data_IF_583741963461
#
_entry.id   IF_583741963461
#
_cell.length_a   1.000
_cell.length_b   1.000
_cell.length_c   1.000
_cell.angle_alpha   90.00
_cell.angle_beta   90.00
_cell.angle_gamma   90.00
#
_symmetry.space_group_name_H-M   'P 1'
#
loop_
_entity.id
_entity.type
_entity.pdbx_description
1 polymer ?
#
# COMPACT_ATOMS: atom_id res chain seq x y z
N UNK A 1 83.10 -17.50 32.82
CA UNK A 1 82.26 -16.81 32.10
C UNK A 1 80.90 -17.17 32.36
N UNK A 2 79.88 -16.00 32.24
CA UNK A 2 78.95 -15.65 32.98
C UNK A 2 78.04 -16.46 32.71
N UNK A 3 77.11 -17.53 33.66
CA UNK A 3 75.73 -18.05 33.71
C UNK A 3 74.74 -16.56 33.71
N UNK A 4 73.66 -16.58 32.93
CA UNK A 4 72.70 -15.52 32.34
C UNK A 4 71.45 -16.91 32.54
N UNK A 5 70.39 -16.46 33.71
CA UNK A 5 69.24 -16.74 33.78
C UNK A 5 68.32 -16.44 33.36
N UNK A 6 67.37 -16.98 32.30
CA UNK A 6 65.93 -16.42 31.73
C UNK A 6 64.88 -16.86 32.47
N UNK A 7 64.30 -15.41 32.45
CA UNK A 7 63.38 -15.44 33.85
C UNK A 7 62.14 -15.04 32.25
N UNK A 8 60.88 -16.01 32.21
CA UNK A 8 59.92 -15.95 31.44
C UNK A 8 58.85 -15.62 32.09
N UNK A 9 58.25 -14.42 31.45
CA UNK A 9 57.39 -13.80 32.22
C UNK A 9 56.10 -13.89 31.58
N UNK A 10 54.83 -14.73 31.82
CA UNK A 10 53.70 -14.58 31.20
C UNK A 10 52.69 -13.45 31.58
N UNK A 11 52.35 -12.64 30.64
CA UNK A 11 51.28 -11.95 31.06
C UNK A 11 49.98 -12.49 30.43
N UNK A 12 49.26 -12.11 31.07
CA UNK A 12 47.48 -12.85 30.92
C UNK A 12 47.00 -11.78 30.55
N UNK A 13 46.51 -11.47 29.61
CA UNK A 13 45.65 -10.80 28.87
C UNK A 13 43.97 -11.02 29.36
N UNK A 14 44.00 -10.08 30.55
CA UNK A 14 41.88 -10.89 30.78
C UNK A 14 41.71 -10.16 29.62
N UNK A 15 41.15 -10.26 28.08
CA UNK A 15 39.91 -10.25 27.75
C UNK A 15 38.33 -10.02 28.61
N UNK A 16 38.35 -8.59 28.73
CA UNK A 16 36.54 -8.26 29.42
C UNK A 16 35.60 -8.49 28.35
N UNK A 17 34.95 -9.35 27.77
CA UNK A 17 34.15 -9.48 27.48
C UNK A 17 32.94 -8.63 27.75
N UNK A 18 32.73 -7.33 27.41
CA UNK A 18 31.15 -6.65 27.56
C UNK A 18 30.23 -7.24 26.55
N UNK A 19 29.55 -7.86 28.15
CA UNK A 19 28.19 -8.57 27.18
C UNK A 19 27.38 -7.17 26.96
N UNK A 20 26.81 -7.50 25.93
CA UNK A 20 25.79 -6.21 25.16
C UNK A 20 24.68 -6.89 26.83
N UNK A 21 24.24 -6.71 26.95
CA UNK A 21 23.50 -6.90 28.10
C UNK A 21 21.81 -6.27 27.30
N UNK A 22 20.87 -6.88 26.38
CA UNK A 22 20.08 -6.87 26.05
C UNK A 22 18.86 -6.22 27.40
N UNK A 23 17.85 -5.71 27.04
CA UNK A 23 16.80 -5.42 28.15
C UNK A 23 16.01 -6.54 28.05
N UNK A 24 15.71 -6.85 29.23
CA UNK A 24 14.47 -8.35 28.86
C UNK A 24 12.89 -7.90 29.18
N UNK A 25 11.92 -8.83 29.11
CA UNK A 25 10.76 -8.60 29.25
C UNK A 25 10.07 -7.89 30.02
N UNK A 26 8.51 -7.39 29.91
CA UNK A 26 8.31 -6.37 30.58
C UNK A 26 7.08 -5.57 30.71
N UNK A 27 6.68 -5.14 31.25
CA UNK A 27 5.53 -3.82 31.30
C UNK A 27 6.42 -2.33 30.95
N UNK A 28 6.26 -1.82 30.12
CA UNK A 28 6.64 -0.43 29.43
C UNK A 28 5.72 0.97 30.35
N UNK A 29 4.45 0.24 30.11
CA UNK A 29 3.35 1.65 30.53
C UNK A 29 2.40 0.62 30.79
N UNK A 30 1.58 0.47 32.23
CA UNK A 30 0.20 0.03 32.68
C UNK A 30 -1.01 0.70 32.95
N UNK A 31 -0.63 2.45 32.17
CA UNK A 31 -1.73 3.32 32.60
C UNK A 31 -1.89 4.35 33.58
N UNK A 32 -0.34 3.94 34.56
CA UNK A 32 -0.58 4.58 35.52
C UNK A 32 0.85 5.33 36.15
N UNK A 33 2.09 4.21 35.65
CA UNK A 33 3.60 5.19 35.96
C UNK A 33 3.83 5.13 34.82
N UNK A 34 4.10 6.61 34.24
CA UNK A 34 5.29 6.75 33.13
C UNK A 34 6.74 6.82 33.48
N UNK A 35 7.42 6.69 34.74
CA UNK A 35 8.23 7.36 35.08
C UNK A 35 9.63 6.57 34.21
N UNK A 36 9.08 5.40 33.33
CA UNK A 36 10.14 4.82 32.90
C UNK A 36 10.36 6.01 31.24
N UNK A 37 9.42 6.60 30.98
CA UNK A 37 9.34 7.71 29.68
C UNK A 37 10.40 8.84 30.33
N UNK A 38 10.87 9.35 29.06
CA UNK A 38 11.23 10.66 29.15
C UNK A 38 10.09 11.53 28.80
N UNK A 39 8.77 12.59 28.83
CA UNK A 39 7.62 12.94 28.15
C UNK A 39 8.48 14.27 28.20
N UNK A 40 7.83 15.45 27.00
CA UNK A 40 7.91 16.74 27.32
C UNK A 40 6.28 17.21 27.65
N UNK A 41 6.40 18.75 27.30
CA UNK A 41 5.10 19.35 27.57
C UNK A 41 3.67 18.88 27.32
N UNK A 42 3.83 18.15 25.57
CA UNK A 42 2.07 17.50 25.18
C UNK A 42 2.10 16.35 26.05
N UNK A 43 2.65 15.22 26.90
CA UNK A 43 2.54 14.29 27.42
C UNK A 43 2.25 14.35 28.56
N UNK A 44 0.67 13.46 28.92
CA UNK A 44 0.37 13.31 30.47
C UNK A 44 -0.27 11.81 30.26
N UNK A 45 -0.04 11.58 31.97
CA UNK A 45 -1.07 10.34 32.00
C UNK A 45 -2.30 10.77 32.61
N UNK A 46 -3.30 10.50 31.97
CA UNK A 46 -5.04 11.00 32.37
C UNK A 46 -5.87 9.50 32.08
N UNK A 47 -6.64 9.33 32.88
CA UNK A 47 -7.59 8.37 32.62
C UNK A 47 -7.12 7.46 32.50
N UNK A 48 -5.89 6.27 33.15
CA UNK A 48 -5.55 5.51 32.97
C UNK A 48 -4.52 5.23 31.80
N UNK A 49 -4.67 5.86 31.10
CA UNK A 49 -3.59 6.16 29.49
C UNK A 49 -2.58 7.29 29.80
N UNK A 50 -1.61 7.14 28.68
CA UNK A 50 -0.61 8.01 28.92
C UNK A 50 -1.07 8.75 27.40
N UNK A 51 -1.28 10.11 27.43
CA UNK A 51 -1.81 10.87 26.44
C UNK A 51 -1.18 11.78 25.87
N UNK A 52 -1.00 11.76 24.50
CA UNK A 52 -0.01 12.15 24.21
C UNK A 52 -0.82 13.72 23.03
N UNK A 53 -0.93 14.66 23.45
CA UNK A 53 -2.04 15.85 22.79
C UNK A 53 -1.26 17.23 22.72
N UNK A 54 -0.10 17.04 21.66
CA UNK A 54 0.11 18.31 20.56
C UNK A 54 1.15 17.92 20.21
N UNK A 55 1.55 18.89 19.06
CA UNK A 55 2.12 18.68 17.51
C UNK A 55 3.54 18.13 17.43
N UNK A 56 4.22 17.83 19.12
CA UNK A 56 5.22 17.16 19.24
C UNK A 56 5.61 16.63 19.96
N UNK A 57 4.05 16.49 20.72
CA UNK A 57 4.33 15.53 22.16
C UNK A 57 5.09 14.33 21.70
N UNK A 58 6.18 13.86 22.68
CA UNK A 58 7.24 12.74 22.94
C UNK A 58 7.30 11.97 23.85
N UNK A 59 7.14 10.82 23.93
CA UNK A 59 7.72 9.75 24.95
C UNK A 59 8.96 9.09 24.58
N UNK A 60 9.78 9.22 25.42
CA UNK A 60 10.98 7.87 24.28
C UNK A 60 10.93 7.43 26.18
N UNK A 61 10.93 6.22 25.79
CA UNK A 61 11.50 5.20 26.72
C UNK A 61 13.45 5.08 27.41
N UNK A 62 13.42 5.42 28.63
CA UNK A 62 14.33 5.79 29.04
C UNK A 62 15.77 5.15 29.07
N UNK A 63 15.70 3.45 29.26
CA UNK A 63 16.11 2.81 29.16
C UNK A 63 15.87 1.20 28.67
N UNK A 64 16.36 1.22 27.19
CA UNK A 64 16.23 0.09 26.28
C UNK A 64 17.20 0.37 25.78
N UNK A 65 17.28 -1.61 25.54
CA UNK A 65 19.13 -1.84 24.67
C UNK A 65 17.80 -2.64 24.12
N UNK A 66 16.90 -2.83 23.14
CA UNK A 66 16.15 -4.13 22.54
C UNK A 66 16.58 -4.30 21.25
N UNK A 67 16.75 -5.59 20.80
CA UNK A 67 17.05 -6.09 19.54
C UNK A 67 16.34 -6.76 18.68
N UNK A 68 16.13 -7.96 19.42
CA UNK A 68 14.70 -8.84 18.84
C UNK A 68 13.54 -8.89 19.74
N UNK A 69 12.55 -8.39 19.75
CA UNK A 69 11.17 -7.87 20.80
C UNK A 69 10.09 -8.27 19.50
N UNK A 70 9.00 -8.58 20.79
CA UNK A 70 7.91 -8.94 20.71
C UNK A 70 6.91 -7.13 21.08
N UNK A 71 7.15 -6.26 20.53
CA UNK A 71 6.09 -4.99 21.06
C UNK A 71 4.52 -4.98 21.41
N UNK A 72 4.00 -5.16 22.27
CA UNK A 72 2.54 -4.58 22.36
C UNK A 72 1.56 -3.76 22.38
N UNK A 73 0.99 -2.79 21.82
CA UNK A 73 1.06 -1.87 22.33
C UNK A 73 -0.95 -1.34 21.98
N UNK A 74 -1.60 -1.05 23.26
CA UNK A 74 -3.14 -0.80 22.93
C UNK A 74 -3.34 1.07 22.99
N UNK A 75 -3.59 1.50 21.89
CA UNK A 75 -3.83 2.53 21.35
C UNK A 75 -5.30 2.95 20.80
N UNK A 76 -5.79 4.16 20.73
CA UNK A 76 -6.75 4.82 20.26
C UNK A 76 -6.41 6.61 19.78
N UNK A 77 -6.77 6.64 18.79
CA UNK A 77 -6.33 8.04 18.30
C UNK A 77 -7.88 9.00 17.92
N UNK A 78 -7.60 10.33 18.72
CA UNK A 78 -8.80 11.11 18.16
C UNK A 78 -8.91 11.60 16.76
N UNK A 79 -9.96 11.89 16.30
CA UNK A 79 -10.02 12.22 14.60
C UNK A 79 -8.91 13.70 14.04
N UNK A 80 -8.36 13.02 13.53
CA UNK A 80 -7.27 13.53 12.99
C UNK A 80 -6.05 13.45 13.49
N UNK A 81 -5.49 12.76 14.60
CA UNK A 81 -4.68 12.41 15.51
C UNK A 81 -3.34 11.66 14.33
N UNK A 82 -2.26 11.76 14.01
CA UNK A 82 -1.45 11.59 13.68
C UNK A 82 0.20 11.65 14.30
N UNK A 83 0.71 10.52 14.32
CA UNK A 83 1.89 10.14 14.95
C UNK A 83 2.67 8.96 14.23
N UNK A 84 4.09 8.75 15.26
CA UNK A 84 4.74 7.30 14.89
C UNK A 84 5.00 6.50 16.30
N UNK A 85 5.23 5.07 16.20
CA UNK A 85 6.17 4.40 17.55
C UNK A 85 7.31 4.01 16.67
N UNK A 86 8.24 4.61 17.06
CA UNK A 86 9.57 4.55 16.97
C UNK A 86 10.37 2.86 17.80
N UNK A 87 11.31 2.13 16.89
CA UNK A 87 12.09 0.88 17.47
C UNK A 87 13.38 1.14 16.70
N UNK A 88 14.32 0.46 17.66
CA UNK A 88 15.66 0.69 17.45
C UNK A 88 16.25 2.26 17.18
N UNK A 89 15.53 2.87 18.05
CA UNK A 89 16.00 4.16 18.28
C UNK A 89 16.48 4.44 19.28
N UNK A 90 17.00 6.22 19.36
CA UNK A 90 17.19 6.87 20.62
C UNK A 90 16.65 7.98 21.00
N UNK A 91 17.43 8.68 22.10
CA UNK A 91 17.07 9.68 22.82
C UNK A 91 16.66 10.73 21.90
N UNK A 92 17.26 11.20 20.51
CA UNK A 92 17.54 12.70 19.57
C UNK A 92 16.38 11.64 18.95
N UNK A 93 15.97 10.15 18.12
CA UNK A 93 15.11 9.92 17.62
C UNK A 93 15.92 9.97 16.03
N UNK A 94 17.43 9.78 16.46
CA UNK A 94 18.37 9.94 14.99
C UNK A 94 18.13 8.78 14.08
N UNK A 95 17.60 7.53 14.70
CA UNK A 95 17.75 6.15 14.16
C UNK A 95 16.49 5.32 14.60
N UNK A 96 16.81 3.78 13.12
CA UNK A 96 15.88 3.33 13.49
C UNK A 96 14.72 3.45 12.79
N UNK A 97 12.90 2.61 12.80
CA UNK A 97 12.20 2.75 12.29
C UNK A 97 10.99 3.20 13.27
N UNK A 98 10.30 3.53 12.10
CA UNK A 98 8.76 3.90 12.98
C UNK A 98 7.90 3.39 12.26
N UNK A 99 6.61 3.10 13.11
CA UNK A 99 5.33 2.49 12.68
C UNK A 99 4.33 3.78 12.21
N UNK A 100 3.64 3.71 11.46
CA UNK A 100 2.58 5.33 11.43
C UNK A 100 1.60 4.79 12.34
N UNK A 101 0.81 5.85 13.14
CA UNK A 101 -0.43 5.78 13.84
C UNK A 101 -0.87 6.76 12.75
N UNK A 102 -1.91 6.64 12.01
CA UNK A 102 -3.06 7.50 11.00
C UNK A 102 -3.85 6.59 10.80
N UNK A 103 -5.20 7.50 11.46
CA UNK A 103 -6.49 6.26 11.16
C UNK A 103 -7.53 7.69 10.39
N UNK A 104 -6.91 8.84 10.03
CA UNK A 104 -7.41 9.64 9.48
C UNK A 104 -7.70 9.53 7.69
N UNK A 105 -8.94 9.12 7.06
CA UNK A 105 -9.31 8.90 6.00
C UNK A 105 -9.41 10.27 5.20
N UNK A 106 -9.42 11.14 5.82
CA UNK A 106 -9.84 12.68 4.67
C UNK A 106 -8.32 12.78 4.88
N UNK A 107 -7.31 12.14 5.11
CA UNK A 107 -5.61 13.08 4.70
C UNK A 107 -5.47 13.16 3.46
N UNK A 108 -4.53 14.09 2.93
CA UNK A 108 -4.02 13.92 1.88
C UNK A 108 -3.07 13.02 1.87
N UNK A 109 -2.51 13.17 2.65
CA UNK A 109 -1.56 11.56 2.35
C UNK A 109 -2.26 10.39 2.91
N UNK A 110 -2.86 9.56 2.16
CA UNK A 110 -3.80 8.70 2.21
C UNK A 110 -2.91 7.43 2.03
N UNK A 111 -2.02 7.54 1.62
CA UNK A 111 -1.21 6.42 2.00
C UNK A 111 0.17 5.74 2.99
N UNK A 112 -0.53 6.05 3.80
CA UNK A 112 0.55 6.31 4.96
C UNK A 112 -0.59 6.16 6.20
N UNK A 113 -1.15 5.10 6.48
CA UNK A 113 -2.07 4.95 7.33
C UNK A 113 -1.10 4.28 8.19
N UNK A 114 -2.35 4.04 9.40
CA UNK A 114 -1.86 2.60 10.81
C UNK A 114 -1.21 2.02 10.74
N UNK A 115 0.10 1.41 11.00
CA UNK A 115 0.56 -0.15 10.80
C UNK A 115 1.89 0.32 9.48
N UNK A 116 1.70 1.21 8.71
CA UNK A 116 2.78 1.67 7.82
C UNK A 116 3.89 1.52 8.26
N UNK A 117 5.13 0.91 8.22
CA UNK A 117 6.49 1.10 8.21
C UNK A 117 7.04 2.13 7.42
N UNK A 118 7.00 3.35 7.73
CA UNK A 118 7.53 4.21 6.77
C UNK A 118 8.40 4.21 6.48
N UNK A 119 8.12 4.86 4.86
CA UNK A 119 8.91 4.90 3.99
C UNK A 119 9.65 3.35 3.09
N UNK A 120 8.74 2.44 3.68
CA UNK A 120 9.57 1.15 3.19
C UNK A 120 8.37 0.10 2.95
N UNK A 121 6.70 -0.25 3.67
CA UNK A 121 5.71 -0.43 3.63
C UNK A 121 4.89 0.17 4.19
N UNK A 122 4.33 1.05 3.13
CA UNK A 122 3.38 1.95 3.00
C UNK A 122 1.74 1.18 3.04
N UNK A 123 0.98 1.73 3.71
CA UNK A 123 -0.30 1.07 3.78
C UNK A 123 -1.10 2.37 3.80
N UNK A 124 -2.12 2.10 2.65
CA UNK A 124 -3.24 2.72 1.70
C UNK A 124 -4.42 2.44 2.92
N UNK A 125 -4.74 1.18 2.90
CA UNK A 125 -6.14 1.02 4.37
C UNK A 125 -5.53 1.18 5.32
N UNK A 126 -6.59 2.05 6.24
CA UNK A 126 -6.44 2.01 7.51
C UNK A 126 -7.76 0.55 7.93
N UNK A 127 -7.68 0.03 8.74
CA UNK A 127 -8.12 -0.92 9.87
C UNK A 127 -8.96 -0.50 10.40
N UNK A 128 -9.13 0.81 11.34
CA UNK A 128 -8.96 0.76 12.34
C UNK A 128 -9.76 1.92 12.40
N UNK A 129 -10.87 2.59 13.14
CA UNK A 129 -11.59 4.04 13.24
C UNK A 129 -10.88 4.90 13.90
N UNK A 130 -11.23 6.25 13.79
CA UNK A 130 -11.21 6.74 14.98
C UNK A 130 -11.81 6.38 16.31
N UNK A 131 -11.35 7.11 17.37
CA UNK A 131 -12.19 6.67 18.83
C UNK A 131 -12.81 5.31 19.22
N UNK A 132 -11.84 4.62 18.47
CA UNK A 132 -11.66 2.51 18.79
C UNK A 132 -10.51 2.67 19.44
N UNK A 133 -10.14 1.49 20.33
CA UNK A 133 -9.45 1.31 20.91
C UNK A 133 -8.66 0.00 20.07
N UNK A 134 -7.35 -0.25 19.64
CA UNK A 134 -7.03 -0.60 18.91
C UNK A 134 -5.66 -1.58 19.45
N UNK A 135 -5.23 -2.92 19.37
CA UNK A 135 -3.93 -3.46 19.41
C UNK A 135 -3.13 -3.11 18.14
N UNK A 136 -1.75 -2.68 18.24
CA UNK A 136 -0.88 -2.73 17.27
C UNK A 136 0.52 -3.64 18.11
N UNK A 137 0.95 -4.61 17.49
CA UNK A 137 2.07 -5.69 17.82
C UNK A 137 2.70 -5.45 16.22
N UNK A 138 3.86 -5.05 16.90
CA UNK A 138 5.59 -4.89 16.31
C UNK A 138 6.68 -6.19 16.42
N UNK A 139 7.46 -7.07 15.93
CA UNK A 139 7.85 -7.89 15.80
C UNK A 139 9.35 -7.81 14.92
N UNK A 140 10.20 -7.90 15.77
CA UNK A 140 11.54 -7.74 15.01
C UNK A 140 12.28 -9.11 15.34
N UNK A 141 12.78 -9.84 14.52
CA UNK A 141 13.45 -11.16 14.77
C UNK A 141 15.06 -11.27 13.43
N UNK A 142 15.76 -10.70 13.86
CA UNK A 142 16.67 -10.48 13.23
C UNK A 142 16.77 -9.53 12.46
N UNK A 143 16.46 -9.81 11.06
CA UNK A 143 16.18 -9.05 9.58
C UNK A 143 14.96 -8.78 9.28
N UNK A 144 14.23 -9.57 9.84
CA UNK A 144 12.46 -9.96 9.73
C UNK A 144 11.86 -9.07 10.87
N UNK A 145 10.76 -7.73 10.34
CA UNK A 145 9.96 -6.98 10.42
C UNK A 145 8.53 -7.52 10.46
N UNK A 146 7.80 -7.91 11.67
CA UNK A 146 6.25 -8.05 11.26
C UNK A 146 5.44 -6.73 11.82
N UNK A 147 4.06 -6.51 11.48
CA UNK A 147 3.42 -5.57 12.36
C UNK A 147 1.82 -6.10 12.00
N UNK A 148 1.20 -6.67 12.82
CA UNK A 148 0.26 -7.02 13.29
C UNK A 148 -0.73 -5.24 13.83
N UNK A 149 -2.17 -5.71 13.29
CA UNK A 149 -3.07 -4.56 13.65
C UNK A 149 -4.37 -5.89 13.92
N UNK A 150 -4.83 -5.13 15.32
CA UNK A 150 -5.77 -6.03 15.88
C UNK A 150 -5.33 -7.53 15.50
N UNK A 151 -4.31 -8.18 15.44
CA UNK A 151 -3.84 -9.88 15.20
C UNK A 151 -3.85 -9.77 13.75
N UNK A 152 -4.20 -9.38 12.98
CA UNK A 152 -4.29 -9.06 11.33
C UNK A 152 -2.79 -8.76 10.64
N UNK A 153 -2.17 -9.38 10.16
CA UNK A 153 -0.82 -9.14 9.18
C UNK A 153 -1.30 -8.40 8.49
N UNK A 154 -0.60 -7.01 8.41
CA UNK A 154 -0.53 -5.50 7.39
C UNK A 154 1.30 -5.71 7.20
N UNK A 155 1.94 -5.53 8.04
CA UNK A 155 3.35 -5.77 7.26
C UNK A 155 4.16 -7.08 7.59
N UNK A 156 4.80 -7.59 6.33
CA UNK A 156 6.34 -8.29 6.73
C UNK A 156 7.30 -7.96 5.83
N UNK A 157 8.29 -7.70 6.49
CA UNK A 157 9.31 -6.82 5.57
C UNK A 157 10.78 -7.83 6.17
N UNK A 158 11.80 -7.90 5.69
CA UNK A 158 13.05 -8.24 5.57
C UNK A 158 14.25 -7.87 5.25
N UNK A 159 15.09 -6.92 5.97
CA UNK A 159 16.12 -6.24 5.38
C UNK A 159 16.94 -6.54 4.97
N UNK A 160 17.32 -6.60 3.93
CA UNK A 160 18.14 -6.91 2.94
C UNK A 160 19.43 -6.78 3.34
N UNK A 161 20.75 -7.05 2.85
CA UNK A 161 22.21 -6.56 3.48
C UNK A 161 22.23 -5.43 2.66
N UNK A 162 21.87 -4.82 1.52
CA UNK A 162 22.10 -3.78 1.13
C UNK A 162 20.77 -2.45 1.02
N UNK A 163 19.84 -2.19 2.09
CA UNK A 163 18.69 -1.40 2.07
C UNK A 163 19.02 -0.05 1.17
N UNK A 164 17.66 -0.25 0.50
CA UNK A 164 17.75 1.02 -0.35
C UNK A 164 17.01 2.17 0.19
N UNK A 165 17.95 3.09 0.73
CA UNK A 165 17.19 4.69 1.41
C UNK A 165 17.95 5.70 1.02
N UNK A 166 17.09 6.53 0.80
CA UNK A 166 17.70 7.75 0.18
C UNK A 166 17.83 9.05 1.48
N UNK A 167 18.59 9.90 0.97
CA UNK A 167 18.76 10.66 2.64
C UNK A 167 18.21 11.01 3.47
N UNK A 168 17.30 11.49 3.47
CA UNK A 168 16.38 11.36 4.59
C UNK A 168 15.72 9.98 5.86
N UNK A 169 16.17 9.36 4.91
CA UNK A 169 15.97 7.79 5.37
C UNK A 169 16.64 6.88 5.66
N UNK A 170 17.99 7.69 5.42
CA UNK A 170 19.39 6.82 5.78
C UNK A 170 19.48 5.86 6.71
N UNK A 171 19.20 6.25 7.95
CA UNK A 171 19.80 6.02 9.59
C UNK A 171 18.07 5.08 10.17
N UNK A 172 16.78 4.58 8.74
CA UNK A 172 15.96 3.23 9.11
C UNK A 172 16.84 2.25 8.65
N UNK A 173 17.24 1.69 9.49
CA UNK A 173 17.68 0.69 9.88
C UNK A 173 17.95 -0.42 10.63
N UNK A 174 17.96 -1.62 10.85
CA UNK A 174 17.61 -2.47 12.45
C UNK A 174 19.20 -2.12 12.95
N UNK A 175 18.89 -1.64 13.73
CA UNK A 175 19.94 -1.85 14.83
C UNK A 175 19.53 -2.61 16.31
N UNK A 176 20.01 -2.20 17.49
CA UNK A 176 19.63 -2.32 18.95
C UNK A 176 19.20 -1.03 18.98
N UNK A 177 18.02 -0.31 20.29
CA UNK A 177 17.61 0.51 20.98
C UNK A 177 16.73 0.42 21.57
N UNK A 178 16.21 1.75 22.21
CA UNK A 178 14.64 2.01 22.49
C UNK A 178 13.30 2.09 21.63
N UNK A 179 12.52 2.45 22.36
CA UNK A 179 11.24 2.74 21.54
C UNK A 179 11.13 4.27 22.19
N UNK A 180 9.81 5.16 21.01
CA UNK A 180 9.30 5.83 21.30
C UNK A 180 7.84 6.36 20.92
N UNK A 181 7.14 6.91 21.27
CA UNK A 181 5.53 7.14 21.21
C UNK A 181 5.94 8.69 20.28
N UNK A 182 5.81 9.00 19.43
CA UNK A 182 5.52 10.65 18.72
C UNK A 182 4.14 11.31 18.47
N UNK A 183 3.76 12.31 18.65
CA UNK A 183 2.43 12.84 17.85
C UNK A 183 2.90 13.86 16.98
N UNK A 184 2.51 14.09 15.56
CA UNK A 184 2.62 15.03 15.01
C UNK A 184 1.50 16.05 14.33
N UNK A 185 0.41 15.91 15.34
CA UNK A 185 -0.62 16.69 15.61
C UNK A 185 -1.59 17.69 16.88
N UNK A 186 -1.67 18.10 16.92
CA UNK A 186 -2.53 18.67 18.18
C UNK A 186 -3.40 17.71 18.82
N UNK A 187 -3.62 16.64 18.19
CA UNK A 187 -4.69 15.77 18.19
C UNK A 187 -4.62 14.44 18.95
N UNK A 188 -5.03 13.93 19.61
CA UNK A 188 -4.90 13.46 20.66
C UNK A 188 -4.34 11.68 20.34
N UNK A 189 -3.36 11.22 20.88
CA UNK A 189 -2.81 9.80 20.75
C UNK A 189 -2.65 9.23 22.28
N UNK A 190 -3.89 8.40 22.66
CA UNK A 190 -3.81 7.57 23.88
C UNK A 190 -3.22 5.88 23.89
N UNK A 191 -2.34 5.68 24.91
CA UNK A 191 -1.89 4.32 25.01
C UNK A 191 -1.97 4.22 26.48
N UNK A 192 -2.78 3.27 26.31
CA UNK A 192 -3.18 2.45 27.92
C UNK A 192 -2.41 1.15 28.17
N UNK A 193 -1.94 0.38 27.30
CA UNK A 193 -0.78 -0.61 27.81
C UNK A 193 0.01 -0.93 26.55
N UNK A 194 1.69 -0.76 27.06
CA UNK A 194 2.55 -1.01 26.36
C UNK A 194 3.52 -2.13 27.24
N UNK A 195 4.08 -3.42 26.61
CA UNK A 195 4.18 -4.59 26.93
C UNK A 195 5.38 -5.12 25.66
N UNK A 196 6.75 -4.90 26.07
CA UNK A 196 7.60 -5.70 25.50
C UNK A 196 7.95 -7.20 25.95
N UNK A 197 7.85 -7.99 24.99
CA UNK A 197 8.34 -9.45 25.07
C UNK A 197 9.96 -9.48 24.40
N UNK A 198 10.56 -10.04 24.81
CA UNK A 198 11.92 -10.90 23.90
C UNK A 198 12.03 -12.73 24.22
N UNK A 199 11.94 -12.75 22.85
CA UNK A 199 11.89 -14.28 22.84
C UNK A 199 13.10 -14.73 23.32
N UNK A 200 13.05 -16.03 24.05
CA UNK A 200 14.29 -16.87 24.41
C UNK A 200 14.68 -17.88 22.99
N UNK A 201 16.31 -17.76 23.28
CA UNK A 201 16.92 -18.61 22.64
C UNK A 201 16.30 -18.63 20.93
N UNK A 202 16.55 -17.68 20.71
CA UNK A 202 16.24 -17.65 18.75
C UNK A 202 17.62 -17.78 18.46
N UNK A 203 17.91 -19.46 17.95
CA UNK A 203 19.06 -19.78 16.72
C UNK A 203 18.74 -19.24 15.16
N UNK A 204 18.65 -17.36 14.94
CA UNK A 204 18.12 -16.82 13.99
C UNK A 204 19.39 -16.88 12.99
N UNK A 205 18.93 -16.98 11.98
CA UNK A 205 19.77 -17.33 10.53
C UNK A 205 19.52 -16.30 10.23
N UNK A 206 20.40 -15.39 10.16
CA UNK A 206 20.18 -13.87 9.27
C UNK A 206 20.65 -14.54 7.97
N UNK A 207 21.60 -14.79 7.62
CA UNK A 207 21.84 -15.20 6.40
C UNK A 207 20.97 -15.98 5.44
N UNK A 208 20.28 -17.10 6.16
CA UNK A 208 18.55 -17.45 5.28
C UNK A 208 17.65 -16.60 5.34
N UNK A 209 17.34 -15.79 6.48
CA UNK A 209 16.52 -14.36 5.95
C UNK A 209 16.99 -13.50 5.35
N UNK A 210 18.38 -12.84 4.88
CA UNK A 210 18.67 -12.09 4.27
C UNK A 210 18.34 -12.56 2.52
N UNK A 211 18.62 -14.09 2.43
CA UNK A 211 18.60 -14.89 0.74
C UNK A 211 17.58 -14.75 0.68
N UNK A 212 16.20 -14.51 1.35
CA UNK A 212 14.62 -14.79 1.13
C UNK A 212 14.36 -13.20 0.74
N UNK A 213 15.29 -12.39 1.27
CA UNK A 213 14.88 -10.87 0.90
C UNK A 213 14.98 -10.47 -0.47
N UNK A 214 14.25 -9.64 -0.97
CA UNK A 214 13.66 -8.28 -1.51
C UNK A 214 15.10 -7.90 -2.14
N UNK A 215 15.75 -7.85 -2.76
CA UNK A 215 17.08 -6.82 -3.62
C UNK A 215 16.43 -5.41 -3.94
N UNK A 216 16.51 -4.78 -2.94
CA UNK A 216 15.75 -3.28 -2.75
C UNK A 216 16.58 -2.51 -3.95
N UNK A 217 17.98 -2.45 -4.32
CA UNK A 217 18.50 -1.90 -5.73
C UNK A 217 17.92 -2.17 -6.89
N UNK A 218 16.95 -3.32 -7.26
CA UNK A 218 16.37 -3.48 -8.07
C UNK A 218 14.95 -3.25 -8.58
N UNK A 219 14.94 -3.64 -7.14
CA UNK A 219 13.28 -3.37 -6.66
C UNK A 219 12.51 -1.69 -7.01
N UNK A 220 11.88 -1.26 -7.32
CA UNK A 220 11.68 -0.18 -8.04
C UNK A 220 10.39 -0.05 -6.92
N UNK A 221 9.57 -0.75 -6.28
CA UNK A 221 8.51 -0.36 -5.47
C UNK A 221 8.85 0.06 -4.42
N UNK A 222 10.23 -0.43 -3.69
CA UNK A 222 11.09 0.66 -2.32
C UNK A 222 11.34 1.79 -2.96
N UNK A 223 11.53 2.09 -4.10
CA UNK A 223 12.02 3.72 -4.80
C UNK A 223 10.31 4.10 -4.40
N UNK A 224 9.78 3.72 -5.08
CA UNK A 224 8.12 4.56 -4.52
C UNK A 224 7.92 4.80 -3.11
N UNK A 225 7.79 3.45 -1.95
CA UNK A 225 7.88 4.29 -0.97
C UNK A 225 8.90 4.94 -0.22
N UNK A 226 10.25 5.25 -0.82
CA UNK A 226 10.99 6.16 -0.54
C UNK A 226 11.15 7.39 -0.66
N UNK A 227 10.64 7.66 -2.25
CA UNK A 227 9.97 8.74 -2.16
C UNK A 227 8.47 9.26 -1.87
N UNK A 228 8.28 8.42 -1.04
CA UNK A 228 6.62 9.43 -0.64
C UNK A 228 5.66 9.25 -1.60
N UNK A 229 5.54 8.05 -2.19
CA UNK A 229 4.50 7.56 -3.58
C UNK A 229 3.53 6.64 -3.32
N UNK A 230 2.34 7.16 -3.32
CA UNK A 230 1.21 6.06 -3.39
C UNK A 230 1.30 4.43 -3.67
N UNK A 231 1.15 3.60 -2.78
CA UNK A 231 1.89 2.53 -4.14
C UNK A 231 0.81 1.43 -3.62
N UNK A 232 -0.49 1.48 -5.12
CA UNK A 232 -1.56 0.59 -4.77
C UNK A 232 -1.87 0.06 -6.38
N UNK A 233 -2.36 -1.28 -6.50
CA UNK A 233 -2.88 -1.81 -7.81
C UNK A 233 -4.20 -1.63 -7.79
N UNK A 234 -5.17 -0.64 -8.04
CA UNK A 234 -6.41 -0.39 -8.69
C UNK A 234 -7.07 -1.58 -9.29
N UNK A 235 -6.55 -2.51 -9.40
CA UNK A 235 -7.19 -3.63 -10.72
C UNK A 235 -6.43 -4.97 -10.72
N UNK A 236 -7.08 -5.82 -9.10
CA UNK A 236 -6.66 -6.38 -9.09
C UNK A 236 -7.70 -7.68 -8.90
N UNK A 237 -7.52 -8.98 -9.76
CA UNK A 237 -8.85 -9.84 -9.82
C UNK A 237 -8.12 -11.02 -8.88
N UNK A 238 -9.15 -11.71 -8.13
CA UNK A 238 -8.84 -13.27 -7.57
C UNK A 238 -9.53 -14.32 -8.27
N UNK A 239 -8.41 -14.57 -9.61
CA UNK A 239 -8.69 -14.85 -10.89
C UNK A 239 -7.28 -15.79 -11.10
N UNK A 240 -7.45 -17.13 -12.02
CA UNK A 240 -6.52 -17.84 -12.72
C UNK A 240 -6.17 -18.84 -11.36
N UNK A 241 -6.36 -18.72 -10.50
CA UNK A 241 -6.34 -19.54 -9.40
C UNK A 241 -5.33 -18.72 -8.40
N UNK A 242 -5.28 -17.64 -8.42
CA UNK A 242 -5.38 -16.35 -7.14
C UNK A 242 -5.83 -16.91 -5.80
N UNK A 243 -5.67 -17.33 -4.71
CA UNK A 243 -6.62 -17.10 -3.83
C UNK A 243 -6.33 -15.62 -2.57
N UNK A 244 -7.02 -14.80 -2.00
CA UNK A 244 -7.31 -14.14 -1.62
C UNK A 244 -6.18 -14.23 -0.29
N UNK A 245 -5.57 -15.20 0.46
CA UNK A 245 -4.33 -15.26 1.24
C UNK A 245 -3.82 -14.95 0.39
N UNK A 246 -3.48 -15.53 -0.51
CA UNK A 246 -2.37 -15.79 -1.45
C UNK A 246 -2.21 -14.03 -2.01
N UNK A 247 -2.96 -13.44 -1.90
CA UNK A 247 -3.08 -11.89 -2.25
C UNK A 247 -2.50 -11.41 -1.40
N UNK A 248 -2.85 -11.37 -0.47
CA UNK A 248 -2.58 -11.04 1.29
C UNK A 248 -0.98 -11.01 1.18
N UNK A 249 -0.85 -12.59 0.95
CA UNK A 249 0.64 -12.46 1.56
C UNK A 249 1.74 -11.90 0.32
N UNK A 250 1.16 -11.92 -1.07
CA UNK A 250 2.11 -11.00 -1.93
C UNK A 250 1.93 -9.20 -1.47
N UNK A 251 0.65 -8.85 -1.61
CA UNK A 251 0.77 -7.49 -1.15
C UNK A 251 1.74 -7.20 -0.26
N UNK A 252 1.80 -7.98 0.88
CA UNK A 252 2.82 -8.09 2.16
C UNK A 252 4.23 -7.96 2.01
N UNK A 253 4.59 -9.22 1.06
CA UNK A 253 6.02 -9.23 0.90
C UNK A 253 6.37 -7.95 -0.23
N UNK A 254 5.61 -7.94 -1.26
CA UNK A 254 5.74 -7.04 -2.32
C UNK A 254 6.43 -5.55 -1.91
N UNK A 255 5.26 -4.97 -0.98
CA UNK A 255 4.94 -3.69 -0.54
C UNK A 255 3.69 -3.17 -1.66
N UNK A 256 3.21 -3.73 -2.21
CA UNK A 256 1.95 -3.20 -2.98
C UNK A 256 0.60 -3.60 -2.56
N UNK A 257 -0.05 -2.26 -2.10
CA UNK A 257 -1.60 -2.44 -1.65
C UNK A 257 -2.38 -2.92 -3.13
N UNK A 258 -3.18 -3.56 -2.52
CA UNK A 258 -4.31 -4.46 -3.59
C UNK A 258 -5.88 -3.79 -3.62
N UNK A 259 -6.26 -3.33 -4.26
CA UNK A 259 -7.62 -3.04 -4.46
C UNK A 259 -8.23 -4.44 -5.05
N UNK A 260 -9.37 -5.47 -4.59
CA UNK A 260 -9.82 -6.41 -5.23
C UNK A 260 -10.88 -6.32 -5.70
N UNK A 261 -11.33 -6.20 -7.32
CA UNK A 261 -12.48 -5.87 -8.20
C UNK A 261 -13.01 -7.44 -8.51
N UNK A 262 -14.41 -7.91 -8.24
CA UNK A 262 -15.02 -9.02 -8.77
C UNK A 262 -15.66 -8.74 -10.02
N UNK A 263 -15.50 -9.33 -10.65
CA UNK A 263 -16.47 -8.42 -12.51
C UNK A 263 -18.27 -8.83 -12.12
N UNK A 264 -18.50 -7.33 -11.91
CA UNK A 264 -20.05 -7.37 -11.85
C UNK A 264 -20.99 -7.10 -12.58
N UNK A 265 -21.69 -8.58 -13.02
CA UNK A 265 -22.40 -7.64 -14.79
C UNK A 265 -23.24 -9.38 -15.30
N UNK A 266 -23.94 -8.74 -16.43
CA UNK A 266 -24.72 -10.27 -16.62
C UNK A 266 -23.40 -10.93 -17.28
N UNK A 267 -23.37 -12.62 -17.13
CA UNK A 267 -22.76 -13.60 -17.52
C UNK A 267 -21.14 -13.38 -17.09
N UNK A 268 -20.99 -12.88 -15.59
CA UNK A 268 -20.04 -12.78 -14.62
C UNK A 268 -20.23 -13.60 -13.27
N UNK A 269 -18.85 -13.45 -12.37
CA UNK A 269 -19.44 -14.40 -11.04
C UNK A 269 -20.28 -13.35 -10.35
N UNK A 270 -20.51 -12.48 -10.42
CA UNK A 270 -21.15 -11.47 -9.62
C UNK A 270 -22.50 -11.49 -10.79
N UNK A 271 -23.89 -11.23 -10.11
CA UNK A 271 -24.84 -10.97 -11.07
C UNK A 271 -26.08 -10.24 -10.40
N UNK A 272 -25.98 -10.10 -9.21
CA UNK A 272 -27.49 -9.49 -8.76
C UNK A 272 -26.80 -8.60 -7.25
N UNK A 273 -27.44 -8.11 -6.30
CA UNK A 273 -27.52 -7.55 -5.22
C UNK A 273 -27.30 -8.27 -3.75
N UNK A 274 -27.80 -9.71 -4.09
CA UNK A 274 -27.24 -10.44 -2.81
C UNK A 274 -26.22 -11.16 -2.91
N UNK A 275 -25.51 -11.62 -4.24
CA UNK A 275 -24.01 -11.75 -4.74
C UNK A 275 -23.41 -10.56 -4.26
N UNK A 276 -23.47 -9.60 -4.32
CA UNK A 276 -22.44 -8.16 -3.97
C UNK A 276 -22.61 -8.02 -2.72
N UNK A 277 -23.79 -8.31 -1.78
CA UNK A 277 -23.49 -8.49 -0.33
C UNK A 277 -23.10 -9.70 0.10
N UNK A 278 -22.91 -10.81 -0.19
CA UNK A 278 -22.32 -12.31 0.40
C UNK A 278 -20.60 -11.54 -0.44
N UNK A 279 -20.43 -11.38 -1.34
CA UNK A 279 -19.13 -11.06 -1.62
C UNK A 279 -18.18 -9.86 -0.64
N UNK A 280 -19.03 -8.81 -0.19
CA UNK A 280 -18.84 -7.86 0.75
C UNK A 280 -18.26 -8.78 2.05
N UNK A 281 -19.50 -9.11 2.49
CA UNK A 281 -19.62 -9.48 3.72
C UNK A 281 -18.24 -10.44 4.18
N UNK A 282 -18.08 -11.52 2.99
CA UNK A 282 -16.33 -12.07 3.02
C UNK A 282 -15.31 -11.07 3.11
N UNK A 283 -15.40 -10.05 1.99
CA UNK A 283 -14.20 -9.77 1.74
C UNK A 283 -13.68 -8.72 2.45
N UNK A 284 -14.23 -7.86 3.10
CA UNK A 284 -14.40 -6.50 4.20
C UNK A 284 -13.20 -7.30 5.52
N UNK A 285 -13.18 -7.78 6.05
CA UNK A 285 -12.39 -8.23 7.00
C UNK A 285 -10.71 -8.70 6.49
N UNK A 286 -10.37 -8.59 5.11
CA UNK A 286 -9.85 -8.73 4.30
C UNK A 286 -9.23 -7.55 4.03
N UNK A 287 -7.42 -7.30 3.62
CA UNK A 287 -6.29 -6.16 4.12
C UNK A 287 -6.49 -5.88 2.71
N UNK A 288 -7.98 -5.69 1.75
CA UNK A 288 -8.01 -5.30 0.97
C UNK A 288 -8.98 -3.87 0.65
N UNK A 289 -8.71 -3.26 -0.82
CA UNK A 289 -9.43 -2.26 -0.52
C UNK A 289 -10.23 -2.52 -1.34
N UNK A 290 -11.96 -2.39 -1.59
CA UNK A 290 -13.00 -2.71 -2.27
C UNK A 290 -13.09 -2.27 -3.40
N UNK A 291 -13.45 -3.08 -4.68
CA UNK A 291 -13.69 -2.15 -6.25
C UNK A 291 -14.67 -2.88 -6.60
N UNK A 292 -15.16 -2.53 -7.80
CA UNK A 292 -16.08 -3.42 -8.28
C UNK A 292 -15.87 -2.95 -9.47
N UNK A 293 -15.04 -4.03 -10.72
CA UNK A 293 -15.25 -4.37 -12.13
C UNK A 293 -16.83 -4.06 -12.52
N UNK A 294 -17.49 -3.11 -12.81
CA UNK A 294 -19.14 -2.41 -13.32
C UNK A 294 -18.58 -3.45 -15.17
N UNK A 295 -19.28 -4.28 -15.34
CA UNK A 295 -19.23 -4.93 -16.75
C UNK A 295 -20.67 -4.94 -17.78
N UNK A 296 -20.25 -4.87 -18.89
CA UNK A 296 -21.59 -4.57 -19.86
C UNK A 296 -21.52 -3.34 -19.25
N UNK A 297 -23.23 -2.71 -20.07
CA UNK A 297 -23.98 -1.30 -20.18
C UNK A 297 -25.48 -1.87 -19.56
N UNK A 298 -25.40 -3.19 -18.89
CA UNK A 298 -26.54 -3.54 -18.11
C UNK A 298 -26.75 -3.46 -16.60
N UNK A 299 -24.83 -2.97 -16.49
CA UNK A 299 -24.92 -3.31 -14.69
C UNK A 299 -25.74 -2.33 -14.34
N UNK A 300 -26.10 -0.88 -14.29
CA UNK A 300 -27.01 0.22 -13.63
C UNK A 300 -28.22 -0.48 -13.70
N UNK A 301 -29.24 -1.43 -13.86
CA UNK A 301 -30.56 -2.16 -14.34
C UNK A 301 -30.06 -3.36 -13.45
N UNK A 302 -28.87 -4.10 -13.51
CA UNK A 302 -28.54 -5.49 -12.65
C UNK A 302 -28.75 -5.16 -11.02
N UNK A 303 -27.79 -3.91 -11.03
CA UNK A 303 -27.52 -3.85 -9.66
C UNK A 303 -28.08 -2.86 -8.93
N UNK A 304 -28.39 -2.48 -7.62
CA UNK A 304 -29.34 -1.21 -7.24
C UNK A 304 -27.95 -0.33 -6.61
N UNK A 305 -28.51 1.25 -6.67
CA UNK A 305 -27.55 2.07 -6.22
C UNK A 305 -26.92 1.92 -4.81
N UNK A 306 -27.95 1.00 -4.16
CA UNK A 306 -27.20 1.15 -2.60
C UNK A 306 -25.94 -0.10 -2.61
N UNK A 307 -26.41 -0.83 -3.33
CA UNK A 307 -25.16 -2.57 -3.67
C UNK A 307 -24.21 -1.98 -4.20
N UNK A 308 -24.40 -0.75 -5.15
CA UNK A 308 -22.68 -0.45 -5.82
C UNK A 308 -22.19 0.53 -5.10
N UNK A 309 -22.90 1.37 -4.29
CA UNK A 309 -22.35 2.50 -3.39
C UNK A 309 -21.86 1.27 -2.04
N UNK A 310 -21.89 0.71 -1.63
CA UNK A 310 -20.98 -0.29 -0.75
C UNK A 310 -20.07 -0.83 -1.33
N UNK A 311 -18.89 -0.41 -2.61
CA UNK A 311 -17.86 -0.88 -2.78
C UNK A 311 -17.07 1.03 -2.51
N UNK A 312 -15.63 0.38 -2.14
CA UNK A 312 -14.65 1.97 -1.96
C UNK A 312 -14.67 2.57 -3.01
N UNK A 313 -14.77 2.07 -4.46
CA UNK A 313 -15.02 2.45 -5.99
C UNK A 313 -14.81 1.51 -6.37
N UNK A 314 -15.84 1.96 -8.05
CA UNK A 314 -16.13 1.34 -8.74
C UNK A 314 -15.73 2.21 -10.07
N UNK A 315 -15.08 0.77 -10.80
CA UNK A 315 -14.42 1.28 -12.43
C UNK A 315 -15.00 0.53 -13.49
N UNK A 316 -14.85 0.87 -14.82
CA UNK A 316 -15.42 0.22 -16.07
C UNK A 316 -15.03 0.99 -17.31
N UNK A 317 -15.16 -0.24 -18.31
CA UNK A 317 -14.30 0.09 -19.56
C UNK A 317 -15.35 0.02 -20.63
N UNK A 318 -15.15 0.90 -21.84
CA UNK A 318 -15.76 0.28 -23.44
C UNK A 318 -15.58 -0.96 -23.82
N UNK A 319 -15.01 -2.18 -23.20
CA UNK A 319 -14.93 -3.28 -23.98
C UNK A 319 -16.01 -4.14 -24.30
N UNK A 320 -17.60 -4.36 -23.51
CA UNK A 320 -18.47 -4.34 -23.77
C UNK A 320 -19.32 -3.27 -24.18
N UNK A 321 -20.00 -3.66 -25.89
CA UNK A 321 -21.31 -2.68 -26.10
C UNK A 321 -21.91 -3.06 -26.78
N UNK A 322 -23.25 -2.57 -28.02
CA UNK A 322 -24.11 -2.56 -28.64
C UNK A 322 -22.97 -1.72 -30.18
N UNK A 323 -22.94 -2.57 -31.02
CA UNK A 323 -22.39 -1.62 -32.33
C UNK A 323 -23.60 -1.02 -32.81
N UNK A 324 -23.06 -0.39 -34.34
CA UNK A 324 -24.54 0.86 -34.88
C UNK A 324 -24.46 -0.17 -35.21
N UNK A 325 -24.55 -1.31 -35.62
CA UNK A 325 -25.05 -2.34 -36.92
C UNK A 325 -26.70 -3.69 -35.49
N UNK A 326 -25.85 -3.24 -34.15
CA UNK A 326 -26.83 -3.56 -33.01
C UNK A 326 -26.41 -5.22 -32.81
N UNK A 327 -24.93 -5.32 -32.99
CA UNK A 327 -24.75 -6.32 -32.60
C UNK A 327 -23.91 -6.17 -31.20
N UNK A 328 -23.69 -7.25 -30.08
CA UNK A 328 -23.34 -7.07 -29.12
C UNK A 328 -21.69 -7.67 -28.84
N UNK A 329 -21.04 -6.47 -29.26
CA UNK A 329 -19.36 -6.48 -28.94
C UNK A 329 -18.69 -7.03 -27.84
N UNK A 330 -17.66 -7.57 -27.81
CA UNK A 330 -16.52 -7.70 -26.51
C UNK A 330 -15.35 -7.34 -27.18
N UNK A 331 -14.70 -6.28 -27.27
CA UNK A 331 -13.80 -5.93 -28.65
C UNK A 331 -12.44 -7.49 -28.02
N UNK A 332 -12.62 -8.40 -26.65
CA UNK A 332 -11.46 -8.97 -26.80
C UNK A 332 -11.45 -10.29 -26.84
N UNK A 333 -12.88 -10.49 -27.83
CA UNK A 333 -13.20 -11.61 -28.90
C UNK A 333 -13.35 -11.57 -29.84
N UNK A 334 -12.61 -12.03 -30.45
CA UNK A 334 -12.67 -12.05 -32.16
C UNK A 334 -13.63 -12.10 -33.01
N UNK A 335 -14.21 -12.78 -32.20
CA UNK A 335 -16.01 -13.59 -33.16
C UNK A 335 -16.79 -12.58 -33.21
N UNK A 336 -17.00 -11.59 -32.06
CA UNK A 336 -17.64 -10.92 -31.32
C UNK A 336 -17.23 -9.34 -31.78
N UNK A 337 -16.18 -9.22 -32.29
CA UNK A 337 -15.77 -8.29 -33.39
C UNK A 337 -15.84 -7.93 -34.67
N UNK A 338 -16.96 -6.72 -34.97
CA UNK A 338 -17.02 -6.80 -36.87
C UNK A 338 -16.74 -5.68 -37.11
N UNK A 339 -14.97 -5.95 -37.24
CA UNK A 339 -14.69 -4.53 -38.17
C UNK A 339 -15.27 -4.37 -39.46
N UNK A 340 -15.64 -3.72 -40.11
CA UNK A 340 -15.66 -3.15 -41.25
C UNK A 340 -14.52 -2.69 -42.06
N UNK A 341 -14.44 -2.43 -43.47
CA UNK A 341 -13.56 -2.70 -44.48
C UNK A 341 -12.90 -0.91 -44.19
N UNK A 342 -14.16 -0.09 -43.65
CA UNK A 342 -13.48 1.07 -43.47
C UNK A 342 -13.02 0.91 -41.84
N UNK A 343 -12.03 1.03 -41.57
CA UNK A 343 -11.61 0.90 -40.07
C UNK A 343 -11.67 2.26 -39.28
N UNK A 344 -11.42 2.79 -40.15
CA UNK A 344 -11.21 4.44 -39.39
C UNK A 344 -12.79 4.67 -39.05
N UNK A 345 -13.98 4.42 -39.80
CA UNK A 345 -15.01 4.68 -39.08
C UNK A 345 -15.53 3.43 -37.91
N UNK A 346 -14.93 2.10 -38.08
CA UNK A 346 -15.17 1.69 -36.81
C UNK A 346 -14.48 2.15 -35.65
N UNK A 347 -13.35 2.85 -35.42
CA UNK A 347 -12.53 3.19 -34.78
C UNK A 347 -13.41 5.10 -34.23
N UNK A 348 -13.66 5.87 -34.88
CA UNK A 348 -14.91 7.06 -34.74
C UNK A 348 -15.96 6.13 -33.87
N UNK A 349 -16.65 5.17 -33.82
CA UNK A 349 -17.56 3.92 -33.73
C UNK A 349 -16.82 4.22 -32.55
N UNK A 350 -15.80 3.13 -31.69
CA UNK A 350 -15.48 2.58 -30.47
C UNK A 350 -15.48 4.29 -29.32
N UNK A 351 -14.36 5.09 -30.13
CA UNK A 351 -14.26 6.23 -29.45
C UNK A 351 -15.91 7.26 -29.11
N UNK A 352 -16.50 7.32 -29.81
CA UNK A 352 -17.47 7.61 -29.69
C UNK A 352 -18.56 6.25 -27.49
N UNK A 353 -17.96 5.17 -28.04
CA UNK A 353 -18.79 4.28 -26.85
C UNK A 353 -17.98 4.65 -26.24
N UNK A 354 -16.39 4.95 -25.71
CA UNK A 354 -15.95 5.63 -24.86
C UNK A 354 -16.58 6.59 -24.34
N UNK A 355 -16.46 7.94 -24.81
CA UNK A 355 -17.38 8.87 -24.35
C UNK A 355 -18.49 8.58 -23.89
N UNK A 356 -18.97 7.64 -24.26
CA UNK A 356 -20.72 7.44 -23.67
C UNK A 356 -20.65 7.12 -22.40
N UNK A 357 -19.63 5.72 -21.97
CA UNK A 357 -19.41 5.45 -20.95
C UNK A 357 -18.48 6.05 -19.83
N UNK A 358 -17.78 7.14 -20.63
CA UNK A 358 -17.59 8.61 -19.78
C UNK A 358 -18.15 8.87 -18.61
N UNK A 359 -19.97 8.84 -18.98
CA UNK A 359 -21.27 9.64 -18.65
C UNK A 359 -21.18 8.57 -17.42
N UNK A 360 -20.97 7.43 -17.66
CA UNK A 360 -21.82 6.37 -16.73
C UNK A 360 -21.42 6.70 -14.99
N UNK A 361 -21.75 6.45 -13.97
CA UNK A 361 -21.82 6.82 -12.32
C UNK A 361 -20.86 5.89 -11.81
N UNK A 362 -19.15 5.94 -12.35
CA UNK A 362 -18.11 5.09 -12.11
C UNK A 362 -17.19 6.41 -11.46
N UNK A 363 -16.09 5.65 -10.70
CA UNK A 363 -14.84 6.59 -10.28
C UNK A 363 -13.49 6.62 -11.50
N UNK A 364 -13.46 5.10 -11.64
CA UNK A 364 -12.06 4.85 -12.80
C UNK A 364 -12.72 5.12 -14.22
N UNK A 365 -11.73 4.94 -15.05
CA UNK A 365 -12.10 4.49 -16.66
C UNK A 365 -10.83 3.37 -17.09
N UNK A 366 -11.17 2.00 -17.26
CA UNK A 366 -9.91 1.04 -17.10
C UNK A 366 -9.79 0.60 -18.46
N UNK A 367 -8.84 -0.40 -18.63
CA UNK A 367 -8.43 -0.68 -20.11
C UNK A 367 -8.40 0.40 -21.52
N UNK A 368 -8.03 1.60 -20.86
CA UNK A 368 -8.18 2.66 -21.94
C UNK A 368 -7.40 2.80 -23.01
N UNK A 369 -8.32 3.01 -23.94
CA UNK A 369 -8.23 3.24 -25.74
C UNK A 369 -7.56 1.38 -26.21
N UNK A 370 -7.98 0.56 -25.59
CA UNK A 370 -7.72 -0.99 -25.64
C UNK A 370 -7.97 -0.80 -27.76
N UNK A 371 -7.56 -1.71 -28.39
CA UNK A 371 -7.80 -2.14 -29.77
C UNK A 371 -7.99 -3.59 -30.03
N UNK A 372 -8.90 -4.42 -30.60
CA UNK A 372 -9.08 -5.96 -31.04
C UNK A 372 -7.82 -6.21 -31.72
N UNK A 373 -7.23 -7.30 -31.89
CA UNK A 373 -6.03 -7.28 -32.59
C UNK A 373 -5.98 -7.08 -33.85
N UNK A 374 -6.88 -7.24 -34.89
CA UNK A 374 -5.80 -7.02 -36.00
C UNK A 374 -6.50 -5.02 -36.05
N UNK A 375 -6.09 -4.19 -35.31
CA UNK A 375 -6.27 -3.24 -35.55
C UNK A 375 -5.04 -2.17 -34.02
N UNK A 376 -4.66 -3.05 -33.02
CA UNK A 376 -3.82 -3.11 -32.17
C UNK A 376 -2.41 -2.94 -32.68
N UNK A 377 -1.99 -4.02 -34.30
CA UNK A 377 -0.49 -3.91 -34.88
C UNK A 377 -0.25 -2.25 -35.21
N UNK A 378 -1.33 -1.53 -35.61
CA UNK A 378 -1.60 -0.35 -35.94
C UNK A 378 -1.95 0.81 -34.92
N UNK A 379 -1.79 0.73 -33.61
CA UNK A 379 -2.57 1.53 -32.85
C UNK A 379 -2.36 2.98 -33.04
N UNK A 380 -1.27 3.44 -33.46
CA UNK A 380 -0.73 4.77 -33.38
C UNK A 380 -1.57 5.33 -34.75
N UNK A 381 -1.72 4.28 -35.87
CA UNK A 381 -2.77 5.18 -36.96
C UNK A 381 -4.15 5.33 -36.98
N UNK A 382 -4.70 4.29 -35.41
CA UNK A 382 -6.00 5.08 -35.03
C UNK A 382 -6.24 5.79 -33.98
N UNK A 383 -5.28 5.85 -33.16
CA UNK A 383 -5.12 6.74 -32.07
C UNK A 383 -4.60 8.05 -32.60
N UNK A 384 -4.86 8.94 -33.65
CA UNK A 384 -5.01 10.09 -34.03
C UNK A 384 -5.06 11.42 -33.09
N UNK A 385 -4.70 12.17 -33.05
CA UNK A 385 -4.77 13.41 -32.43
C UNK A 385 -5.73 13.76 -32.25
N UNK A 386 -6.57 14.25 -32.79
CA UNK A 386 -7.98 14.26 -32.57
C UNK A 386 -8.78 13.45 -31.50
N UNK A 387 -8.45 11.71 -32.01
CA UNK A 387 -8.84 11.11 -31.30
C UNK A 387 -8.78 11.32 -29.81
N UNK A 388 -7.31 11.42 -29.24
CA UNK A 388 -6.71 11.19 -27.98
C UNK A 388 -7.22 12.57 -27.49
N UNK A 389 -7.07 14.18 -28.14
CA UNK A 389 -8.26 14.99 -27.89
C UNK A 389 -9.54 14.59 -27.34
N UNK A 390 -10.35 14.43 -28.50
CA UNK A 390 -11.97 13.98 -28.09
C UNK A 390 -11.99 13.13 -26.60
N UNK A 391 -10.80 11.74 -26.62
CA UNK A 391 -11.03 11.13 -25.43
C UNK A 391 -10.64 11.57 -23.87
N UNK A 392 -9.33 12.72 -24.14
CA UNK A 392 -8.91 13.30 -23.00
C UNK A 392 -10.05 14.75 -22.43
N UNK A 393 -10.80 14.80 -23.57
CA UNK A 393 -11.76 16.31 -23.43
C UNK A 393 -12.67 15.63 -22.44
N UNK A 394 -13.41 14.66 -23.22
CA UNK A 394 -14.46 13.61 -22.32
C UNK A 394 -14.09 13.26 -21.30
N UNK A 395 -13.26 12.62 -20.91
CA UNK A 395 -12.26 11.93 -19.59
C UNK A 395 -12.13 13.05 -18.58
N UNK A 396 -11.68 14.33 -18.93
CA UNK A 396 -11.46 15.18 -18.11
C UNK A 396 -12.53 15.80 -17.57
N UNK A 397 -13.69 16.17 -18.60
CA UNK A 397 -14.92 16.76 -18.12
C UNK A 397 -15.73 15.67 -17.07
N UNK A 398 -15.48 14.61 -17.26
CA UNK A 398 -16.17 13.55 -16.41
C UNK A 398 -15.90 13.27 -14.95
N UNK A 399 -14.69 13.75 -14.64
CA UNK A 399 -14.08 13.89 -13.43
C UNK A 399 -13.41 12.44 -13.19
N UNK A 400 -13.70 11.45 -14.29
CA UNK A 400 -13.10 10.16 -13.56
C UNK A 400 -11.58 9.92 -13.95
N UNK A 401 -10.70 9.06 -12.77
CA UNK A 401 -9.51 8.84 -13.52
C UNK A 401 -9.35 7.94 -14.33
N UNK A 402 -7.54 7.83 -14.75
CA UNK A 402 -7.48 6.89 -15.82
C UNK A 402 -6.52 6.10 -15.28
N UNK A 403 -6.80 4.90 -15.56
CA UNK A 403 -5.77 3.45 -15.14
C UNK A 403 -4.96 4.07 -16.25
N UNK A 404 -3.93 3.33 -15.97
CA UNK A 404 -2.37 2.92 -16.62
C UNK A 404 -2.11 1.60 -16.32
N UNK A 405 -2.67 0.29 -17.45
CA UNK A 405 -2.46 -0.64 -17.46
C UNK A 405 -1.56 -1.97 -17.87
N UNK A 406 -1.65 -2.74 -17.03
CA UNK A 406 -0.48 -3.49 -17.14
C UNK A 406 -0.18 -4.84 -18.10
N UNK A 407 -1.74 -5.24 -18.36
CA UNK A 407 -2.11 -6.42 -19.07
C UNK A 407 -1.88 -6.09 -20.62
N UNK A 408 -2.00 -4.60 -20.52
CA UNK A 408 -2.25 -4.44 -22.47
C UNK A 408 -1.04 -3.19 -22.80
N UNK A 409 -0.72 -2.88 -21.70
CA UNK A 409 0.65 -2.13 -21.80
C UNK A 409 -0.20 -0.68 -22.31
N UNK A 410 -1.28 0.11 -21.81
CA UNK A 410 -2.33 1.19 -22.31
C UNK A 410 -2.64 2.36 -21.30
N UNK A 411 -2.84 3.55 -21.41
CA UNK A 411 -2.43 4.19 -22.79
C UNK A 411 -1.18 4.55 -22.89
N UNK A 412 -0.86 4.45 -24.40
CA UNK A 412 0.39 4.83 -24.55
C UNK A 412 1.14 6.89 -23.98
N UNK A 413 2.40 7.15 -24.09
CA UNK A 413 2.68 8.29 -23.29
C UNK A 413 2.39 9.60 -23.70
N UNK A 414 1.72 9.88 -24.76
CA UNK A 414 0.57 10.49 -25.48
C UNK A 414 -0.57 11.05 -24.93
N UNK A 415 -1.14 9.92 -24.53
CA UNK A 415 -2.22 10.11 -24.16
C UNK A 415 -1.86 10.26 -22.54
N UNK A 416 -1.43 9.95 -21.61
CA UNK A 416 -1.04 10.16 -20.44
C UNK A 416 -0.71 11.14 -20.01
N UNK A 417 0.32 11.84 -21.09
CA UNK A 417 1.01 13.37 -21.05
C UNK A 417 -0.62 14.62 -21.24
N UNK A 418 -1.11 14.15 -22.40
CA UNK A 418 -2.16 14.88 -22.15
C UNK A 418 -3.59 14.73 -21.35
N UNK A 419 -3.61 13.74 -20.88
CA UNK A 419 -4.77 13.53 -19.51
C UNK A 419 -4.38 13.94 -17.80
N UNK A 420 -2.76 13.79 -18.21
CA UNK A 420 -1.93 15.13 -16.97
C UNK A 420 -1.81 16.54 -16.95
N UNK A 421 -1.95 16.93 -17.96
CA UNK A 421 -2.28 18.32 -18.82
C UNK A 421 -3.45 18.79 -18.44
N UNK A 422 -4.78 18.15 -18.65
CA UNK A 422 -5.75 18.42 -18.30
C UNK A 422 -6.50 18.03 -16.81
N UNK A 423 -5.57 17.79 -16.03
CA UNK A 423 -5.59 17.72 -14.49
C UNK A 423 -6.21 16.02 -14.51
N UNK A 424 -6.59 15.03 -15.32
CA UNK A 424 -6.79 14.06 -14.97
C UNK A 424 -6.25 13.15 -13.96
N UNK A 425 -6.69 12.27 -12.45
CA UNK A 425 -6.04 11.54 -12.00
C UNK A 425 -5.77 10.02 -12.35
N UNK A 426 -4.72 9.40 -11.87
CA UNK A 426 -4.27 8.13 -12.47
C UNK A 426 -4.39 7.42 -11.25
N UNK A 427 -4.88 5.79 -11.74
CA UNK A 427 -4.07 4.97 -11.65
C UNK A 427 -3.32 3.52 -11.72
N UNK A 428 -2.26 2.91 -11.16
CA UNK A 428 -1.82 1.98 -11.76
C UNK A 428 -2.94 0.70 -11.78
N UNK A 429 -2.69 -0.49 -12.36
CA UNK A 429 -3.96 -1.77 -12.89
C UNK A 429 -2.88 -2.60 -13.25
N UNK A 430 -2.74 -3.87 -12.25
CA UNK A 430 -2.22 -4.97 -13.11
C UNK A 430 -3.19 -6.07 -14.09
N UNK A 431 -4.49 -5.79 -13.31
CA UNK A 431 -5.51 -6.56 -14.31
C UNK A 431 -5.43 -7.78 -14.68
N UNK A 432 -4.46 -8.43 -13.45
CA UNK A 432 -4.24 -9.52 -13.83
C UNK A 432 -4.99 -10.86 -13.91
N UNK A 433 -4.32 -11.75 -14.95
CA UNK A 433 -4.78 -12.88 -15.25
C UNK A 433 -4.26 -14.41 -14.60
N UNK A 434 -3.22 -14.13 -14.02
CA UNK A 434 -2.71 -15.77 -13.27
C UNK A 434 -2.38 -15.11 -11.92
N UNK A 435 -2.35 -16.45 -11.67
CA UNK A 435 -1.86 -16.14 -10.02
C UNK A 435 -1.05 -15.01 -9.20
N UNK A 436 0.28 -14.38 -10.01
CA UNK A 436 1.32 -13.76 -10.14
C UNK A 436 0.89 -12.51 -10.34
N UNK A 437 0.57 -11.79 -9.65
CA UNK A 437 0.18 -9.84 -9.25
C UNK A 437 1.35 -9.52 -10.59
N UNK A 438 1.66 -8.38 -11.26
CA UNK A 438 2.78 -7.88 -11.63
C UNK A 438 3.15 -6.64 -10.74
N UNK A 439 4.49 -6.84 -10.88
CA UNK A 439 5.09 -5.25 -10.24
C UNK A 439 4.94 -3.68 -10.48
N UNK A 440 4.05 -3.64 -11.82
CA UNK A 440 3.57 -2.55 -12.44
C UNK A 440 4.53 -2.21 -13.20
N UNK A 441 5.47 -2.81 -13.66
CA UNK A 441 6.02 -2.33 -14.65
C UNK A 441 6.08 -1.34 -15.61
N UNK A 442 5.08 -1.45 -16.80
CA UNK A 442 4.08 -0.31 -17.14
C UNK A 442 3.95 0.55 -16.54
N UNK A 443 3.24 0.76 -15.64
CA UNK A 443 2.78 1.71 -15.02
C UNK A 443 4.05 2.87 -14.30
N UNK A 444 4.95 2.35 -13.51
CA UNK A 444 6.39 2.56 -13.26
C UNK A 444 7.07 3.15 -14.07
N UNK A 445 7.29 3.00 -15.12
CA UNK A 445 8.28 3.34 -16.59
C UNK A 445 7.04 4.87 -17.42
N UNK A 446 6.25 4.52 -17.22
CA UNK A 446 4.97 5.67 -17.37
C UNK A 446 4.97 6.53 -16.24
N UNK A 447 4.83 6.77 -15.02
CA UNK A 447 5.17 7.39 -13.96
C UNK A 447 6.65 8.14 -14.51
N UNK A 448 7.41 7.49 -14.59
CA UNK A 448 9.07 8.35 -14.82
C UNK A 448 9.05 8.81 -15.93
N UNK A 449 8.27 8.45 -17.29
CA UNK A 449 8.24 9.05 -18.75
C UNK A 449 7.21 10.21 -18.56
N UNK A 450 6.50 10.15 -17.82
CA UNK A 450 5.77 11.39 -17.55
C UNK A 450 5.62 12.05 -16.60
N UNK A 451 6.60 11.74 -15.78
CA UNK A 451 6.72 12.49 -14.46
C UNK A 451 5.46 12.23 -13.52
N UNK A 452 5.25 11.48 -13.40
CA UNK A 452 3.67 11.38 -12.41
C UNK A 452 4.19 11.79 -10.91
N UNK A 453 3.25 12.43 -10.35
CA UNK A 453 4.50 12.52 -9.11
C UNK A 453 2.63 11.91 -8.20
N UNK A 454 3.28 11.72 -6.58
CA UNK A 454 1.43 11.14 -5.86
C UNK A 454 0.66 12.31 -5.93
N UNK A 455 -0.09 13.90 -5.76
CA UNK A 455 -0.34 13.59 -6.45
C UNK A 455 -1.57 14.11 -7.91
N UNK A 456 -0.46 13.14 -8.69
CA UNK A 456 -1.20 13.28 -10.37
C UNK A 456 -2.44 11.37 -9.53
N UNK A 457 -2.30 11.08 -8.85
CA UNK A 457 -2.77 9.46 -8.17
C UNK A 457 -4.13 9.80 -8.19
N UNK A 458 -5.22 8.71 -8.13
CA UNK A 458 -6.58 9.07 -7.46
C UNK A 458 -6.50 8.72 -5.85
N UNK A 459 -7.06 9.26 -4.88
CA UNK A 459 -7.59 9.10 -3.77
C UNK A 459 -8.64 7.72 -3.28
N UNK A 460 -8.62 6.63 -3.55
CA UNK A 460 -10.01 5.98 -3.16
C UNK A 460 -10.33 6.56 -1.71
N UNK A 461 -12.15 6.32 -2.15
CA UNK A 461 -12.91 6.68 -0.96
C UNK A 461 -13.14 5.46 0.14
N UNK A 462 -12.29 4.70 0.53
CA UNK A 462 -11.98 3.78 1.34
C UNK A 462 -13.05 3.91 2.57
N UNK A 463 -14.07 3.00 2.44
CA UNK A 463 -15.09 2.22 3.79
C UNK A 463 -14.32 1.56 4.98
N UNK A 464 -14.76 1.73 6.27
CA UNK A 464 -14.51 1.03 7.30
C UNK A 464 -15.64 0.46 8.05
#
# INVERSE_FOLDING_TARGET
MKKVLSILVAGFAVFLTASCNQSGSGILFDGKDCSKWNINEGVSVKDNTLALAGAEAKAILKNGKYKDFELTMELKTSPGAKGSVWFHTDSQLSKGYHVAINNDRTDPVWWKMTGSLESVRNLTKSFIKENEWFQMHITVNGKAITIDINGEPVVEYIEPVDPYRIAPNTAAILSEGTFAIISDTPNEIECRNIVVNIPENQNIDIKAQQAKAIDEQSDEIIKLHQEDFPVLDYHVHLKGGLTKEMAAEQSRKLGINYAIAPNCGIGFPITNDDEINAYLKEMRSQPFIMAMQAEGREWLTTFSQEARDEFDYIFTDALTFTDDKGHRTRLWIPEETWIDKDQQKYMDMIVDRICSVLTEPVDIYVNPCFLPTPMNEKFDEFWTEARMNKFVDALAKSGKALEINELYNIPNKAIIMKAKAAGVKFTFGSNNVTPNVSNLEYSLRMKKECGLTAKDMYKPKIKI
#
